data_IF_258514151816
#
_entry.id   IF_258514151816
#
_cell.length_a   1.000
_cell.length_b   1.000
_cell.length_c   1.000
_cell.angle_alpha   90.00
_cell.angle_beta   90.00
_cell.angle_gamma   90.00
#
_symmetry.space_group_name_H-M   'P 1'
#
loop_
_entity.id
_entity.type
_entity.pdbx_description
1 polymer ?
#
# COMPACT_ATOMS: atom_id res chain seq x y z
N UNK A 1 12.00 -4.97 -3.53
CA UNK A 1 11.60 -3.90 -4.11
C UNK A 1 13.23 -3.04 -4.48
N UNK A 2 13.73 -4.18 -4.61
CA UNK A 2 15.55 -3.79 -5.29
C UNK A 2 15.70 -3.32 -6.52
N UNK A 3 14.97 -3.44 -7.48
CA UNK A 3 14.85 -2.57 -8.84
C UNK A 3 12.96 -1.94 -8.99
N UNK A 4 12.90 -1.04 -7.97
CA UNK A 4 11.92 -0.27 -8.17
C UNK A 4 12.98 1.14 -8.66
N UNK A 5 12.21 1.48 -9.46
CA UNK A 5 13.06 2.99 -9.91
C UNK A 5 13.30 3.73 -8.69
N UNK A 6 14.36 4.75 -8.37
CA UNK A 6 14.38 5.32 -7.63
C UNK A 6 13.87 6.79 -7.29
N UNK A 7 12.84 7.25 -7.89
CA UNK A 7 11.90 7.63 -8.62
C UNK A 7 10.98 7.39 -7.88
N UNK A 8 9.68 6.00 -8.28
CA UNK A 8 8.94 5.44 -7.79
C UNK A 8 9.02 4.79 -6.14
N UNK A 9 9.92 4.42 -5.47
CA UNK A 9 10.64 4.83 -3.84
C UNK A 9 10.44 5.71 -3.33
N UNK A 10 11.03 7.12 -4.15
CA UNK A 10 10.94 8.54 -3.29
C UNK A 10 9.38 8.63 -2.80
N UNK A 11 8.58 8.48 -4.16
CA UNK A 11 7.30 9.06 -4.35
C UNK A 11 6.35 7.65 -3.00
N UNK A 12 6.81 6.60 -3.40
CA UNK A 12 6.02 5.47 -1.96
C UNK A 12 6.47 6.37 -0.68
N UNK A 13 7.34 6.33 -0.43
CA UNK A 13 8.41 7.30 0.76
C UNK A 13 7.41 8.45 1.51
N UNK A 14 6.90 9.34 0.53
CA UNK A 14 6.44 10.41 0.45
C UNK A 14 4.98 10.70 0.81
N UNK A 15 4.41 9.50 0.24
CA UNK A 15 3.06 8.84 0.63
C UNK A 15 2.29 8.41 1.81
N UNK A 16 3.78 7.51 2.46
CA UNK A 16 3.67 7.03 3.51
C UNK A 16 3.78 7.67 4.43
N UNK A 17 4.83 9.07 4.44
CA UNK A 17 4.84 10.12 4.96
C UNK A 17 3.54 10.74 5.61
N UNK A 18 2.68 11.00 4.63
CA UNK A 18 1.86 11.61 5.04
C UNK A 18 0.49 10.60 5.29
N UNK A 19 0.68 9.58 4.99
CA UNK A 19 0.09 8.52 5.75
C UNK A 19 0.01 8.08 6.83
N UNK A 20 1.35 8.68 7.84
CA UNK A 20 1.43 8.59 9.18
C UNK A 20 1.10 10.11 9.61
N UNK A 21 1.22 11.50 8.73
CA UNK A 21 0.87 12.78 9.22
C UNK A 21 -0.79 12.40 9.57
N UNK A 22 -1.81 11.71 8.93
CA UNK A 22 -3.40 11.58 9.56
C UNK A 22 -3.14 10.62 10.61
N UNK A 23 -2.14 9.43 10.37
CA UNK A 23 -2.57 8.45 12.00
C UNK A 23 -2.07 9.41 12.93
N UNK A 24 -1.08 10.25 12.82
CA UNK A 24 -0.93 11.10 14.42
C UNK A 24 -1.81 12.32 14.38
N UNK A 25 -2.68 12.25 13.39
CA UNK A 25 -3.24 13.95 13.30
C UNK A 25 -4.86 13.01 13.73
N UNK A 26 -4.55 12.06 13.73
CA UNK A 26 -6.28 10.56 14.04
C UNK A 26 -6.41 10.41 15.59
N UNK A 27 -4.83 10.01 16.64
CA UNK A 27 -4.50 10.21 17.49
C UNK A 27 -4.47 11.17 18.43
N UNK A 28 -4.48 12.59 17.83
CA UNK A 28 -4.42 13.82 18.27
C UNK A 28 -5.86 14.22 18.66
N UNK A 29 -6.87 13.89 17.46
CA UNK A 29 -8.38 14.31 17.37
C UNK A 29 -8.90 13.39 18.23
N UNK A 30 -8.29 12.05 18.88
CA UNK A 30 -8.76 11.60 19.78
C UNK A 30 -8.42 11.45 21.34
N UNK A 31 -7.10 12.38 21.75
CA UNK A 31 -6.95 13.10 22.72
C UNK A 31 -7.64 14.34 23.33
N UNK A 32 -8.07 15.41 22.22
CA UNK A 32 -8.23 15.90 22.32
C UNK A 32 -10.31 15.91 22.23
N UNK A 33 -10.73 15.20 22.27
CA UNK A 33 -11.95 14.56 22.28
C UNK A 33 -13.19 15.31 21.34
N UNK A 34 -12.51 14.96 19.95
CA UNK A 34 -12.99 15.17 18.55
C UNK A 34 -14.17 14.77 18.64
N UNK A 35 -15.34 15.52 17.47
CA UNK A 35 -16.59 14.64 17.88
C UNK A 35 -16.40 12.89 16.71
N UNK A 36 -16.85 12.05 16.84
CA UNK A 36 -16.62 10.80 16.10
C UNK A 36 -16.91 10.68 14.41
N UNK A 37 -17.75 11.69 13.73
CA UNK A 37 -17.78 11.77 12.75
C UNK A 37 -16.53 12.37 11.86
N UNK A 38 -15.49 13.58 12.80
CA UNK A 38 -14.27 13.98 12.22
C UNK A 38 -12.94 12.95 11.93
N UNK A 39 -13.34 12.22 12.93
CA UNK A 39 -12.76 11.00 13.12
C UNK A 39 -12.83 9.92 12.02
N UNK A 40 -14.05 9.47 12.12
CA UNK A 40 -14.38 9.12 10.62
C UNK A 40 -13.89 8.60 9.81
N UNK A 41 -14.20 10.62 9.48
CA UNK A 41 -13.70 10.95 7.88
C UNK A 41 -12.23 11.43 7.90
N UNK A 42 -11.52 11.22 8.92
CA UNK A 42 -9.91 11.17 8.94
C UNK A 42 -9.52 9.93 8.60
N UNK A 43 -10.02 8.67 9.18
CA UNK A 43 -9.71 7.39 9.04
C UNK A 43 -10.44 7.17 7.35
N UNK A 44 -11.56 7.80 6.52
CA UNK A 44 -11.43 7.07 5.33
C UNK A 44 -10.39 7.92 4.47
N UNK A 45 -10.34 8.85 4.84
CA UNK A 45 -8.46 9.76 4.34
C UNK A 45 -7.86 8.86 4.50
N UNK A 46 -7.56 8.23 5.29
CA UNK A 46 -5.97 7.38 5.78
C UNK A 46 -6.09 6.01 4.92
N UNK A 47 -7.80 5.11 4.78
CA UNK A 47 -7.88 4.59 4.01
C UNK A 47 -7.46 4.61 2.49
N UNK A 48 -8.39 5.44 2.36
CA UNK A 48 -7.82 6.21 0.56
C UNK A 48 -6.18 6.51 0.36
N UNK A 49 -5.55 6.78 1.22
CA UNK A 49 -4.14 7.39 0.86
C UNK A 49 -3.35 5.67 1.08
N UNK A 50 -4.23 4.71 1.91
CA UNK A 50 -2.95 3.90 1.82
C UNK A 50 -3.59 2.69 0.73
N UNK A 51 -4.75 3.21 0.01
CA UNK A 51 -5.23 2.32 -1.16
C UNK A 51 -4.19 2.99 -2.54
N UNK A 52 -3.62 4.36 -2.06
CA UNK A 52 -3.13 4.31 -3.63
C UNK A 52 -1.71 4.45 -3.47
N UNK A 53 -1.05 3.86 -2.11
CA UNK A 53 0.04 3.36 -1.79
C UNK A 53 0.17 1.93 -2.76
N UNK A 54 -0.80 0.96 -1.86
CA UNK A 54 -0.79 -0.42 -2.00
C UNK A 54 -1.04 -0.49 -3.78
N UNK A 55 -1.53 0.10 -4.13
CA UNK A 55 -1.98 0.15 -6.09
C UNK A 55 -0.63 0.01 -6.53
N UNK A 56 0.68 1.01 -6.17
CA UNK A 56 1.84 1.69 -6.73
C UNK A 56 2.49 0.19 -6.33
N UNK A 57 2.93 -0.47 -5.02
CA UNK A 57 3.65 -1.19 -4.75
C UNK A 57 3.26 -2.59 -5.72
N UNK A 58 1.68 -2.85 -5.92
CA UNK A 58 1.07 -4.11 -6.27
C UNK A 58 1.63 -4.08 -8.20
N UNK A 59 1.64 -3.03 -8.64
CA UNK A 59 1.97 -2.80 -9.71
C UNK A 59 3.60 -3.28 -10.39
N UNK A 60 4.61 -3.03 -9.02
CA UNK A 60 5.72 -3.09 -9.03
C UNK A 60 6.24 -4.85 -8.89
N UNK A 61 5.02 -4.82 -7.61
CA UNK A 61 5.11 -6.75 -7.55
C UNK A 61 4.78 -7.33 -8.65
N UNK A 62 3.76 -7.19 -9.35
CA UNK A 62 3.64 -7.68 -10.82
C UNK A 62 4.46 -7.48 -11.39
N UNK A 63 5.04 -6.68 -11.51
CA UNK A 63 5.81 -6.19 -13.05
C UNK A 63 7.34 -6.73 -12.95
N UNK A 64 8.06 -6.87 -11.94
CA UNK A 64 9.09 -7.14 -11.29
C UNK A 64 9.59 -8.39 -10.74
N UNK A 65 8.55 -8.99 -9.68
CA UNK A 65 8.57 -9.84 -8.48
C UNK A 65 8.01 -11.41 -9.28
N UNK A 66 7.35 -10.76 -10.02
CA UNK A 66 6.44 -12.16 -10.44
C UNK A 66 7.38 -12.56 -11.94
N UNK A 67 8.02 -11.61 -12.89
CA UNK A 67 8.83 -12.08 -13.63
C UNK A 67 10.19 -12.67 -13.24
N UNK A 68 10.33 -11.98 -12.37
CA UNK A 68 12.02 -12.68 -11.57
C UNK A 68 11.96 -14.11 -11.11
N UNK A 69 10.51 -14.30 -10.16
CA UNK A 69 10.25 -15.89 -10.30
C UNK A 69 9.78 -16.70 -10.51
N UNK A 70 9.17 -16.28 -12.31
CA UNK A 70 9.40 -16.94 -13.21
C UNK A 70 10.53 -17.38 -13.76
N UNK A 71 11.19 -16.25 -14.35
CA UNK A 71 12.65 -16.60 -14.71
C UNK A 71 13.87 -17.58 -13.72
N UNK A 72 13.44 -17.56 -12.63
CA UNK A 72 14.44 -18.90 -11.81
C UNK A 72 13.49 -19.90 -11.65
N UNK A 73 12.58 -20.02 -12.67
CA UNK A 73 12.22 -21.46 -12.76
C UNK A 73 11.27 -21.58 -12.30
N UNK A 74 10.22 -21.30 -10.67
CA UNK A 74 9.47 -21.13 -9.97
C UNK A 74 8.27 -21.53 -10.41
N UNK A 75 7.92 -22.22 -9.66
CA UNK A 75 5.63 -22.97 -10.63
C UNK A 75 5.11 -21.75 -11.30
N UNK A 76 4.66 -21.92 -12.48
CA UNK A 76 4.42 -20.76 -12.87
C UNK A 76 3.00 -20.71 -12.33
N UNK A 77 2.40 -21.62 -12.35
CA UNK A 77 0.89 -22.06 -11.37
C UNK A 77 0.57 -21.28 -10.10
N UNK A 78 2.20 -22.18 -9.29
CA UNK A 78 1.80 -21.39 -8.26
C UNK A 78 1.90 -20.08 -7.14
N UNK A 79 3.22 -19.23 -8.59
CA UNK A 79 3.44 -18.20 -8.64
C UNK A 79 2.06 -17.10 -8.99
N UNK A 80 1.75 -17.68 -9.86
CA UNK A 80 0.45 -16.34 -10.60
C UNK A 80 -0.30 -16.67 -9.50
N UNK A 81 -0.80 -18.21 -8.84
CA UNK A 81 -2.21 -17.76 -7.94
C UNK A 81 -1.91 -17.48 -6.58
N UNK A 82 -0.51 -17.40 -6.28
CA UNK A 82 -0.01 -16.42 -4.84
C UNK A 82 -0.18 -14.92 -5.19
N UNK A 83 0.24 -14.70 -6.47
CA UNK A 83 0.29 -13.40 -6.97
C UNK A 83 -1.40 -12.53 -6.95
N UNK A 84 -2.56 -13.62 -7.24
CA UNK A 84 -3.74 -13.20 -7.53
C UNK A 84 -4.36 -13.20 -5.99
N UNK A 85 -3.95 -14.03 -5.16
CA UNK A 85 -4.16 -13.97 -3.38
C UNK A 85 -4.33 -12.84 -3.11
N UNK A 86 -2.96 -12.31 -3.00
CA UNK A 86 -1.96 -11.37 -2.68
C UNK A 86 -2.88 -9.95 -3.46
N UNK A 87 -3.21 -9.93 -4.36
CA UNK A 87 -3.62 -8.63 -5.05
C UNK A 87 -5.33 -8.64 -5.02
N UNK A 88 -6.11 -9.40 -4.79
CA UNK A 88 -7.54 -9.82 -4.16
C UNK A 88 -7.66 -9.13 -3.04
N UNK A 89 -6.47 -8.71 -1.79
CA UNK A 89 -6.80 -8.65 -0.66
C UNK A 89 -6.55 -6.79 -0.18
N UNK A 90 -5.97 -6.51 -1.80
CA UNK A 90 -5.79 -4.90 -1.91
C UNK A 90 -7.38 -4.10 -1.87
N UNK A 91 -8.51 -4.44 -2.06
CA UNK A 91 -9.56 -4.04 -1.94
C UNK A 91 -10.63 -4.23 -0.67
N UNK A 92 -10.22 -5.27 0.07
CA UNK A 92 -10.88 -5.57 1.27
C UNK A 92 -10.37 -4.52 2.35
#
# INVERSE_FOLDING_TARGET
MKDVDQTDTKKIITRLKTVRGHISGVERMIEEDKPCEDILLQLVAIRSAVQKVSVIVAQHYANSCLVEALDKGENRQEVLSKAIETLMKLNQ
#
